data_IF_229892141066
#
_entry.id   IF_229892141066
#
_cell.length_a   1.000
_cell.length_b   1.000
_cell.length_c   1.000
_cell.angle_alpha   90.00
_cell.angle_beta   90.00
_cell.angle_gamma   90.00
#
_symmetry.space_group_name_H-M   'P 1'
#
loop_
_entity.id
_entity.type
_entity.pdbx_description
1 polymer ?
#
# COMPACT_ATOMS: atom_id res chain seq x y z
N UNK A 1 17.53 13.73 7.19
CA UNK A 1 16.59 13.97 6.43
C UNK A 1 16.32 12.28 5.76
N UNK A 2 14.96 11.84 5.96
CA UNK A 2 15.02 10.62 5.80
C UNK A 2 14.28 10.79 4.25
N UNK A 3 15.26 10.36 3.53
CA UNK A 3 14.68 10.18 1.66
C UNK A 3 13.32 9.58 1.87
N UNK A 4 12.77 9.56 0.52
CA UNK A 4 11.55 9.05 0.24
C UNK A 4 11.99 7.38 0.01
N UNK A 5 11.37 6.63 0.86
CA UNK A 5 11.63 5.53 0.81
C UNK A 5 10.17 4.55 0.13
N UNK A 6 10.73 3.99 -1.20
CA UNK A 6 9.28 3.07 -1.57
C UNK A 6 8.38 2.25 -0.93
N UNK A 7 9.09 1.94 0.22
CA UNK A 7 8.80 0.80 1.15
C UNK A 7 7.69 1.35 2.34
N UNK A 8 7.96 2.07 2.67
CA UNK A 8 7.25 3.12 4.20
C UNK A 8 5.85 3.01 4.18
N UNK A 9 5.13 3.28 3.00
CA UNK A 9 3.49 3.62 2.92
C UNK A 9 3.06 1.62 2.70
N UNK A 10 3.80 0.74 2.44
CA UNK A 10 3.31 -0.70 2.06
C UNK A 10 3.40 -0.75 3.78
N UNK A 11 4.54 -0.80 4.31
CA UNK A 11 5.32 -1.30 5.17
C UNK A 11 3.73 -1.31 6.60
N UNK A 12 3.56 0.11 6.38
CA UNK A 12 1.90 0.64 7.19
C UNK A 12 0.84 0.38 7.26
N UNK A 13 0.79 0.24 5.36
CA UNK A 13 -0.85 -0.56 5.03
C UNK A 13 -0.40 -2.21 5.17
N UNK A 14 0.23 -2.63 5.48
CA UNK A 14 0.75 -4.02 5.55
C UNK A 14 -0.14 -4.38 7.26
N UNK A 15 0.36 -3.61 8.35
CA UNK A 15 -0.04 -3.50 9.33
C UNK A 15 -1.42 -3.40 9.81
N UNK A 16 -2.27 -2.13 8.78
CA UNK A 16 -3.00 -2.09 8.67
C UNK A 16 -4.32 -3.00 8.30
N UNK A 17 -3.75 -3.46 7.30
CA UNK A 17 -4.39 -4.84 6.51
C UNK A 17 -4.67 -5.81 7.31
N UNK A 18 -3.68 -6.29 8.09
CA UNK A 18 -4.04 -7.35 8.86
C UNK A 18 -4.95 -7.43 10.04
N UNK A 19 -4.97 -5.92 10.72
CA UNK A 19 -5.70 -5.74 11.86
C UNK A 19 -6.80 -6.22 10.94
N UNK A 20 -7.16 -4.70 9.85
CA UNK A 20 -8.78 -4.84 9.06
C UNK A 20 -9.39 -6.56 9.23
N UNK A 21 -8.17 -7.16 8.62
CA UNK A 21 -8.96 -8.62 7.89
C UNK A 21 -8.89 -9.40 9.35
N UNK A 22 -8.54 -9.37 10.70
CA UNK A 22 -8.86 -9.80 12.26
C UNK A 22 -10.18 -8.34 12.84
N UNK A 23 -10.79 -7.91 12.30
CA UNK A 23 -11.68 -6.74 12.76
C UNK A 23 -12.76 -7.33 13.34
N UNK A 24 -13.28 -8.60 12.93
CA UNK A 24 -14.16 -9.50 14.20
C UNK A 24 -13.83 -10.04 15.45
N UNK A 25 -12.74 -10.00 15.22
CA UNK A 25 -11.84 -11.08 16.70
C UNK A 25 -11.32 -9.77 17.09
N UNK A 26 -11.03 -8.79 16.50
CA UNK A 26 -10.60 -7.63 17.46
C UNK A 26 -11.59 -7.01 18.18
N UNK A 27 -13.12 -6.36 17.61
CA UNK A 27 -13.95 -6.19 17.84
C UNK A 27 -14.43 -7.14 19.53
N UNK A 28 -13.99 -8.51 19.33
CA UNK A 28 -14.22 -9.64 20.52
C UNK A 28 -12.71 -9.10 22.18
N UNK A 29 -12.06 -7.88 21.90
CA UNK A 29 -10.64 -7.66 22.62
C UNK A 29 -9.44 -8.85 22.44
N UNK A 30 -9.60 -9.43 21.30
CA UNK A 30 -8.72 -10.51 21.00
C UNK A 30 -7.16 -9.90 19.85
N UNK A 31 -6.43 -8.92 20.32
CA UNK A 31 -5.93 -8.19 19.78
C UNK A 31 -4.46 -8.89 19.89
N UNK A 32 -3.74 -9.81 21.45
CA UNK A 32 -2.48 -10.29 21.28
C UNK A 32 -2.27 -10.59 19.97
N UNK A 33 -2.06 -12.17 19.73
CA UNK A 33 -2.03 -12.74 18.86
C UNK A 33 -2.05 -12.54 17.52
N UNK A 34 -2.98 -11.40 17.17
CA UNK A 34 -2.80 -11.17 15.96
C UNK A 34 -2.01 -9.86 15.56
N UNK A 35 -1.79 -9.26 16.63
CA UNK A 35 -0.31 -8.24 16.29
C UNK A 35 0.80 -8.58 16.55
N UNK A 36 1.07 -10.06 17.00
CA UNK A 36 2.21 -10.87 17.23
C UNK A 36 2.32 -10.93 15.79
N UNK A 37 1.16 -11.82 15.11
CA UNK A 37 1.30 -12.46 13.80
C UNK A 37 1.52 -11.79 12.75
N UNK A 38 1.54 -10.03 13.00
CA UNK A 38 1.46 -8.70 12.31
C UNK A 38 3.00 -8.40 12.10
N UNK A 39 3.60 -8.27 13.72
CA UNK A 39 4.96 -7.93 14.03
C UNK A 39 5.73 -9.84 13.54
N UNK A 40 5.79 -10.93 13.60
CA UNK A 40 6.54 -12.03 12.66
C UNK A 40 5.97 -11.82 11.24
N UNK A 41 5.18 -11.38 10.55
CA UNK A 41 4.84 -11.34 9.43
C UNK A 41 6.07 -10.33 8.86
N UNK A 42 6.00 -8.65 9.48
CA UNK A 42 7.30 -8.02 8.89
C UNK A 42 8.57 -8.35 9.32
N UNK A 43 8.83 -8.55 10.62
CA UNK A 43 10.21 -8.84 10.78
C UNK A 43 10.69 -10.80 9.74
N UNK A 44 10.05 -11.43 9.58
CA UNK A 44 10.17 -12.55 8.99
C UNK A 44 10.27 -12.45 7.21
N UNK A 45 9.59 -11.41 6.80
CA UNK A 45 8.48 -11.82 5.65
C UNK A 45 8.96 -10.15 4.80
N UNK A 46 8.38 -9.77 5.39
CA UNK A 46 8.31 -7.99 4.57
C UNK A 46 9.39 -6.98 4.83
N UNK A 47 10.56 -7.08 5.95
CA UNK A 47 11.35 -6.53 6.60
C UNK A 47 12.56 -6.71 5.85
N UNK A 48 12.64 -7.75 5.67
CA UNK A 48 14.01 -9.19 5.09
C UNK A 48 14.06 -8.38 3.65
N UNK A 49 13.06 -8.77 3.18
CA UNK A 49 12.63 -8.78 1.77
C UNK A 49 12.70 -7.01 1.48
N UNK A 50 12.39 -5.87 1.87
CA UNK A 50 12.82 -4.63 1.73
C UNK A 50 13.96 -4.20 1.79
N UNK A 51 14.59 -4.48 3.05
CA UNK A 51 16.18 -4.66 3.23
C UNK A 51 17.01 -5.07 2.03
N UNK A 52 16.80 -6.33 1.78
CA UNK A 52 17.49 -7.22 0.35
C UNK A 52 17.47 -5.93 -0.68
N UNK A 53 16.12 -6.05 -0.81
CA UNK A 53 15.98 -4.72 -2.36
C UNK A 53 16.83 -3.45 -1.92
N UNK A 54 16.63 -3.09 -0.96
CA UNK A 54 17.67 -1.91 -0.57
C UNK A 54 18.84 -1.82 -0.77
N UNK A 55 19.31 -3.04 -0.09
CA UNK A 55 20.71 -3.48 -0.50
C UNK A 55 21.21 -3.41 -1.69
N UNK A 56 20.48 -4.07 -2.42
CA UNK A 56 20.88 -4.61 -4.16
C UNK A 56 20.59 -3.75 -4.80
N UNK A 57 19.68 -2.79 -4.90
CA UNK A 57 19.70 -1.67 -5.61
C UNK A 57 18.66 -0.15 -4.79
N UNK A 58 19.68 0.35 -4.22
CA UNK A 58 20.12 1.61 -3.21
C UNK A 58 19.38 2.92 -3.92
N UNK A 59 19.55 2.91 -5.42
CA UNK A 59 18.86 3.89 -6.12
C UNK A 59 17.70 3.52 -6.31
N UNK A 60 17.21 2.84 -6.18
CA UNK A 60 15.97 2.49 -6.63
C UNK A 60 15.28 2.51 -5.50
N UNK A 61 15.41 1.74 -4.36
CA UNK A 61 14.72 2.16 -3.09
C UNK A 61 14.99 3.76 -2.45
N UNK A 62 15.71 4.67 -2.71
CA UNK A 62 16.02 5.93 -2.55
C UNK A 62 14.97 6.54 -3.97
N UNK A 63 14.11 6.09 -4.24
CA UNK A 63 13.65 6.76 -5.59
C UNK A 63 14.58 7.79 -6.36
N UNK A 64 15.65 7.21 -6.71
CA UNK A 64 16.59 7.89 -7.24
C UNK A 64 17.45 9.23 -6.39
N UNK A 65 17.05 9.21 -5.31
CA UNK A 65 17.64 10.84 -4.53
C UNK A 65 19.04 9.94 -4.59
N UNK A 66 19.66 8.97 -3.67
CA UNK A 66 21.27 8.63 -3.68
C UNK A 66 21.59 7.22 -4.45
N UNK A 67 22.84 7.35 -4.73
CA UNK A 67 23.74 6.25 -5.33
C UNK A 67 24.16 5.40 -4.36
N UNK A 68 23.93 5.41 -3.27
CA UNK A 68 24.46 4.46 -1.68
C UNK A 68 23.72 4.83 -0.94
N UNK A 69 23.63 3.85 0.11
CA UNK A 69 23.17 3.83 1.66
C UNK A 69 24.00 4.19 2.58
N UNK A 70 24.47 5.06 3.16
CA UNK A 70 24.95 5.16 4.55
C UNK A 70 25.34 4.15 5.02
N UNK A 71 26.01 3.83 5.65
CA UNK A 71 26.99 2.96 6.37
C UNK A 71 25.95 2.67 7.80
N UNK A 72 25.24 1.76 8.28
CA UNK A 72 23.80 1.57 9.42
C UNK A 72 22.74 2.31 9.03
N UNK A 73 22.52 2.05 7.99
CA UNK A 73 21.46 2.90 7.74
C UNK A 73 20.12 1.84 7.50
N UNK A 74 20.68 0.50 7.37
CA UNK A 74 19.75 -0.78 6.74
C UNK A 74 19.19 -1.00 8.49
N UNK A 75 19.74 -1.15 9.54
CA UNK A 75 18.98 -1.28 10.47
C UNK A 75 17.96 -0.24 10.96
N UNK A 76 18.20 0.80 10.78
CA UNK A 76 17.20 2.12 10.90
C UNK A 76 15.91 1.78 10.15
N UNK A 77 16.29 1.84 8.44
CA UNK A 77 14.80 0.99 8.01
C UNK A 77 14.27 0.25 8.61
N UNK A 78 14.87 -1.02 8.69
CA UNK A 78 14.02 -2.07 9.27
C UNK A 78 13.49 -1.99 10.31
N UNK A 79 13.89 -1.22 11.18
CA UNK A 79 13.25 -0.41 12.91
C UNK A 79 12.08 0.47 12.21
N UNK A 80 12.19 1.12 11.40
CA UNK A 80 11.06 2.21 10.97
C UNK A 80 10.05 1.59 10.06
N UNK A 81 10.30 0.42 9.56
CA UNK A 81 9.56 -0.33 8.80
C UNK A 81 8.64 -1.15 9.75
N UNK A 82 9.19 -1.93 10.77
CA UNK A 82 8.52 -2.53 12.23
C UNK A 82 7.61 -1.93 12.56
N UNK A 83 8.23 -0.49 13.23
CA UNK A 83 7.54 0.73 13.88
C UNK A 83 6.26 0.86 12.87
N UNK A 84 6.08 1.22 11.68
CA UNK A 84 5.03 1.99 10.66
C UNK A 84 4.16 0.83 10.35
N UNK A 85 4.92 -0.83 10.43
CA UNK A 85 3.98 -1.94 10.39
C UNK A 85 2.88 -1.86 11.91
N UNK A 86 3.30 -1.88 12.74
CA UNK A 86 2.95 -1.77 14.11
C UNK A 86 2.08 -0.55 14.66
N UNK A 87 2.57 0.47 13.93
CA UNK A 87 1.12 1.67 13.72
C UNK A 87 0.47 1.47 12.96
N UNK A 88 0.22 1.25 11.75
CA UNK A 88 -0.63 0.61 11.06
C UNK A 88 -1.65 -0.01 11.73
N UNK A 89 -1.07 -1.34 12.54
CA UNK A 89 -1.89 -2.26 13.01
C UNK A 89 -2.99 -1.66 14.13
N UNK A 90 -1.97 -1.06 15.37
CA UNK A 90 -2.41 -0.19 16.39
C UNK A 90 -3.77 0.84 15.86
N UNK A 91 -3.73 1.87 14.74
CA UNK A 91 -4.45 3.09 15.01
C UNK A 91 -5.63 1.75 14.02
N UNK A 92 -5.14 1.26 13.58
CA UNK A 92 -6.77 0.18 12.64
C UNK A 92 -7.71 -0.71 13.93
N UNK A 93 -6.87 -0.99 14.64
CA UNK A 93 -7.52 -1.89 15.67
C UNK A 93 -8.36 -0.73 16.75
N UNK A 94 -7.32 0.45 16.98
CA UNK A 94 -8.05 1.47 17.55
C UNK A 94 -9.38 2.29 17.35
N UNK A 95 -9.29 2.23 15.76
CA UNK A 95 -10.24 2.49 15.38
C UNK A 95 -11.34 1.29 15.33
N UNK A 96 -11.01 -0.15 14.86
CA UNK A 96 -12.05 -0.80 14.90
C UNK A 96 -13.30 -0.80 16.59
N UNK A 97 -11.86 -0.94 17.79
CA UNK A 97 -13.03 -1.13 18.64
C UNK A 97 -12.98 -0.24 19.18
N UNK A 98 -13.25 1.25 18.60
CA UNK A 98 -14.07 2.04 18.71
C UNK A 98 -15.41 2.84 18.16
N UNK A 99 -15.69 1.02 17.57
CA UNK A 99 -16.79 1.38 16.58
C UNK A 99 -16.58 1.53 15.05
N UNK A 100 -15.47 2.55 14.59
CA UNK A 100 -15.11 3.57 13.52
C UNK A 100 -14.59 2.55 12.49
N UNK A 101 -15.35 1.51 11.93
CA UNK A 101 -15.05 0.64 10.49
C UNK A 101 -14.16 1.23 9.45
N UNK A 102 -15.65 2.04 9.21
CA UNK A 102 -15.00 3.09 8.41
C UNK A 102 -13.32 3.54 8.19
N UNK A 103 -12.89 4.13 9.64
CA UNK A 103 -11.80 4.81 9.65
C UNK A 103 -10.82 3.76 9.84
N UNK A 104 -10.98 2.70 10.27
CA UNK A 104 -9.87 1.12 9.86
C UNK A 104 -9.95 1.22 8.38
N UNK A 105 -10.84 0.72 7.99
CA UNK A 105 -10.57 1.27 6.18
C UNK A 105 -9.70 2.20 5.33
N UNK A 106 -10.03 3.56 5.58
CA UNK A 106 -8.70 4.86 5.50
C UNK A 106 -7.73 3.98 5.83
N UNK A 107 -6.97 2.99 6.85
CA UNK A 107 -5.81 3.27 7.71
C UNK A 107 -5.21 2.49 6.36
N UNK A 108 -6.25 1.89 5.46
CA UNK A 108 -5.23 0.92 4.35
C UNK A 108 -5.18 1.61 3.12
N UNK A 109 -6.82 2.27 3.25
CA UNK A 109 -6.70 3.36 1.42
C UNK A 109 -5.72 4.25 1.36
N UNK A 110 -5.73 4.93 2.45
CA UNK A 110 -4.54 6.44 2.49
C UNK A 110 -3.21 5.91 2.31
N UNK A 111 -2.51 4.72 2.85
CA UNK A 111 -0.76 4.96 1.80
C UNK A 111 -0.98 3.53 0.96
N UNK A 112 -1.80 3.01 0.52
CA UNK A 112 -2.43 2.75 -0.92
C UNK A 112 -2.30 3.63 -2.24
N UNK A 113 -3.04 5.12 -1.90
CA UNK A 113 -3.16 5.92 -2.36
C UNK A 113 -1.95 7.11 -2.42
N UNK A 114 -0.83 7.34 -1.31
CA UNK A 114 0.21 7.66 -1.10
C UNK A 114 1.27 7.15 -1.98
N UNK A 115 1.40 5.90 -2.25
CA UNK A 115 2.18 4.78 -2.62
C UNK A 115 1.40 4.88 -4.28
N UNK A 116 0.16 5.00 -4.84
CA UNK A 116 -0.28 5.27 -6.04
C UNK A 116 0.19 6.65 -6.81
N UNK A 117 0.34 7.58 -5.83
CA UNK A 117 0.90 9.25 -6.21
C UNK A 117 2.04 9.10 -6.17
N UNK A 118 2.94 8.30 -5.21
CA UNK A 118 4.17 8.00 -5.76
C UNK A 118 4.93 7.43 -7.40
N UNK A 119 3.83 6.35 -7.49
CA UNK A 119 3.73 5.51 -8.65
C UNK A 119 3.56 6.36 -9.53
N UNK A 120 2.38 6.81 -10.19
CA UNK A 120 1.89 8.08 -10.62
C UNK A 120 2.99 9.26 -10.96
N UNK A 121 3.64 10.02 -10.37
CA UNK A 121 4.32 10.95 -10.36
C UNK A 121 6.14 10.60 -10.56
N UNK A 122 6.38 9.56 -10.06
CA UNK A 122 7.92 9.17 -9.88
C UNK A 122 7.83 8.45 -10.83
N UNK A 123 6.55 7.49 -11.87
CA UNK A 123 6.80 6.69 -12.32
C UNK A 123 8.46 6.68 -13.32
N UNK A 124 9.32 7.35 -13.92
CA UNK A 124 10.21 7.28 -14.53
C UNK A 124 11.45 6.97 -13.60
N UNK A 125 11.20 7.28 -12.55
CA UNK A 125 12.27 6.77 -11.36
C UNK A 125 12.23 5.44 -10.99
N UNK A 126 10.70 4.87 -10.92
CA UNK A 126 10.74 3.19 -10.72
C UNK A 126 10.75 2.50 -11.52
N UNK A 127 10.67 2.84 -13.17
CA UNK A 127 11.06 2.15 -14.40
C UNK A 127 12.45 2.27 -14.59
N UNK A 128 13.30 3.48 -13.91
CA UNK A 128 14.75 3.46 -13.78
C UNK A 128 15.69 2.72 -13.46
N UNK A 129 16.33 2.12 -14.26
CA UNK A 129 17.25 0.92 -12.91
C UNK A 129 18.49 1.73 -12.27
N UNK A 130 19.15 2.77 -12.36
CA UNK A 130 19.54 4.00 -11.91
C UNK A 130 19.19 5.25 -12.40
N UNK A 131 20.44 6.40 -11.62
CA UNK A 131 20.56 7.47 -12.17
C UNK A 131 20.69 7.70 -13.16
N UNK A 132 21.68 6.67 -13.99
CA UNK A 132 21.78 7.55 -15.50
C UNK A 132 20.59 6.91 -16.50
N UNK A 133 19.82 5.97 -15.81
CA UNK A 133 18.88 5.65 -16.73
C UNK A 133 17.51 6.67 -16.46
N UNK A 134 17.15 7.47 -15.56
CA UNK A 134 16.95 8.12 -14.93
C UNK A 134 16.79 9.61 -15.86
N UNK A 135 18.57 10.03 -15.61
CA UNK A 135 18.71 11.29 -16.39
C UNK A 135 18.46 11.06 -17.88
N UNK A 136 18.44 9.84 -18.22
CA UNK A 136 18.24 9.71 -19.93
C UNK A 136 17.05 9.10 -20.47
N UNK A 137 16.17 9.07 -19.12
CA UNK A 137 15.05 8.74 -19.77
C UNK A 137 14.26 9.51 -20.49
N UNK A 138 13.73 9.00 -21.73
CA UNK A 138 13.22 9.80 -22.92
C UNK A 138 11.85 10.57 -22.56
N UNK A 139 12.03 11.90 -23.25
CA UNK A 139 10.94 12.79 -22.78
C UNK A 139 9.79 12.45 -24.05
N UNK A 140 9.00 12.16 -23.54
CA UNK A 140 7.57 12.25 -24.98
C UNK A 140 6.91 13.30 -25.85
N UNK A 141 7.33 13.55 -26.47
CA UNK A 141 7.05 15.21 -26.86
C UNK A 141 5.86 14.57 -28.01
N UNK A 142 5.91 13.23 -28.51
CA UNK A 142 4.47 12.98 -29.21
C UNK A 142 3.92 11.74 -28.83
N UNK A 143 3.41 11.54 -28.91
CA UNK A 143 2.67 10.06 -28.69
C UNK A 143 2.65 9.02 -29.69
N UNK A 144 2.89 9.43 -30.99
CA UNK A 144 3.18 8.72 -31.99
C UNK A 144 5.32 8.14 -32.09
N UNK A 145 5.67 8.48 -30.55
CA UNK A 145 7.02 7.91 -30.81
C UNK A 145 7.17 7.25 -30.01
N UNK A 146 6.38 6.12 -29.13
CA UNK A 146 6.80 5.32 -28.00
C UNK A 146 7.70 3.98 -27.91
N UNK A 147 8.17 4.27 -29.08
CA UNK A 147 9.68 3.15 -29.37
C UNK A 147 11.01 2.93 -27.86
N UNK A 148 11.36 4.24 -27.70
CA UNK A 148 12.20 4.49 -26.75
C UNK A 148 11.95 4.13 -25.19
N UNK A 149 9.99 4.27 -25.06
CA UNK A 149 9.23 3.85 -24.02
C UNK A 149 9.18 2.58 -23.96
N UNK A 150 8.92 1.85 -24.84
CA UNK A 150 8.84 0.39 -24.94
C UNK A 150 10.17 -0.31 -24.92
N UNK A 151 11.28 0.23 -25.34
CA UNK A 151 12.65 0.14 -25.33
C UNK A 151 12.65 0.03 -23.70
N UNK A 152 13.13 1.27 -23.32
CA UNK A 152 12.97 0.90 -21.61
C UNK A 152 12.51 0.52 -20.87
N UNK A 153 10.68 0.39 -21.05
CA UNK A 153 9.81 -0.73 -20.23
C UNK A 153 10.69 -2.16 -19.93
N UNK A 154 10.77 -2.26 -21.64
CA UNK A 154 11.11 -3.89 -21.77
C UNK A 154 12.92 -4.12 -21.00
N UNK A 155 13.85 -3.15 -21.22
CA UNK A 155 15.21 -3.57 -20.47
C UNK A 155 15.13 -3.54 -18.72
N UNK A 156 14.12 -2.66 -18.44
CA UNK A 156 13.67 -2.70 -17.30
C UNK A 156 13.23 -3.79 -16.89
N UNK A 157 11.68 -4.58 -17.33
CA UNK A 157 11.02 -5.77 -17.10
C UNK A 157 11.99 -7.02 -17.10
N UNK A 158 12.95 -7.00 -18.03
CA UNK A 158 13.92 -7.81 -18.14
C UNK A 158 15.13 -7.68 -17.13
N UNK A 159 15.44 -6.66 -16.41
CA UNK A 159 16.05 -6.41 -15.34
C UNK A 159 16.48 -7.46 -14.11
N UNK A 160 17.46 -7.50 -13.17
CA UNK A 160 17.90 -7.90 -12.11
C UNK A 160 16.75 -7.64 -10.92
N UNK A 161 16.45 -6.37 -11.16
CA UNK A 161 15.68 -5.40 -10.14
C UNK A 161 14.53 -5.90 -10.50
N UNK A 162 13.94 -5.72 -11.62
CA UNK A 162 12.33 -6.20 -11.90
C UNK A 162 12.01 -7.54 -11.54
N UNK A 163 13.26 -8.54 -11.99
CA UNK A 163 12.47 -9.87 -11.23
C UNK A 163 13.13 -10.36 -9.91
N UNK A 164 13.84 -9.43 -9.25
CA UNK A 164 13.97 -8.89 -7.72
C UNK A 164 12.83 -8.53 -7.26
N UNK A 165 11.74 -7.44 -7.59
CA UNK A 165 10.59 -6.73 -6.92
C UNK A 165 9.46 -7.88 -7.43
N UNK A 166 9.71 -8.43 -8.53
CA UNK A 166 8.00 -9.43 -8.84
C UNK A 166 8.69 -10.61 -7.75
N UNK A 167 10.16 -11.28 -7.41
CA UNK A 167 9.86 -12.17 -6.75
C UNK A 167 9.79 -11.65 -5.10
N UNK A 168 10.24 -10.85 -4.78
CA UNK A 168 9.90 -10.08 -3.11
C UNK A 168 8.38 -9.73 -2.98
N UNK A 169 8.19 -8.96 -4.01
CA UNK A 169 6.51 -8.87 -4.24
C UNK A 169 5.43 -9.70 -3.74
N UNK A 170 6.12 -10.68 -4.79
CA UNK A 170 5.22 -12.35 -5.08
C UNK A 170 4.94 -12.71 -3.66
N UNK A 171 6.29 -13.04 -2.74
CA UNK A 171 6.36 -13.75 -1.45
C UNK A 171 5.86 -12.71 -0.88
N UNK A 172 5.77 -11.57 -0.48
CA UNK A 172 5.83 -10.48 0.04
C UNK A 172 3.83 -10.11 0.14
N UNK A 173 3.18 -9.81 -0.67
CA UNK A 173 1.93 -9.95 -0.73
C UNK A 173 1.12 -11.64 -0.78
N UNK A 174 2.15 -12.15 -1.18
CA UNK A 174 1.03 -13.49 -0.94
C UNK A 174 1.20 -13.95 -0.14
N UNK A 175 2.30 -13.84 0.87
CA UNK A 175 2.12 -13.80 2.46
C UNK A 175 0.95 -13.30 2.86
N UNK A 176 0.82 -11.47 2.47
CA UNK A 176 0.18 -11.03 3.38
C UNK A 176 -1.47 -11.24 2.95
N UNK A 177 -1.73 -11.63 1.73
CA UNK A 177 -2.77 -12.21 1.33
C UNK A 177 -3.43 -13.63 2.18
N UNK A 178 -2.83 -14.28 1.87
CA UNK A 178 -2.88 -15.90 2.96
C UNK A 178 -2.88 -15.66 4.46
N UNK A 179 -2.39 -14.47 4.91
CA UNK A 179 -2.90 -13.92 6.14
C UNK A 179 -4.11 -13.82 6.42
N UNK A 180 -3.96 -12.65 5.81
CA UNK A 180 -5.67 -11.52 5.87
C UNK A 180 -6.85 -12.61 5.47
N UNK A 181 -6.66 -13.32 4.57
CA UNK A 181 -7.67 -14.44 4.18
C UNK A 181 -7.79 -15.65 5.19
N UNK A 182 -7.11 -15.84 5.85
CA UNK A 182 -7.28 -16.64 6.96
C UNK A 182 -8.03 -16.21 8.20
N UNK A 183 -7.12 -14.99 8.30
CA UNK A 183 -7.76 -14.29 9.09
C UNK A 183 -9.17 -13.78 9.44
N UNK A 184 -9.37 -13.52 7.85
CA UNK A 184 -10.83 -12.92 7.70
C UNK A 184 -11.46 -14.06 7.56
N UNK A 185 -11.36 -14.84 7.17
CA UNK A 185 -12.40 -16.98 7.24
C UNK A 185 -12.36 -16.69 8.75
N UNK A 186 -11.71 -17.11 9.53
CA UNK A 186 -11.70 -17.11 11.02
C UNK A 186 -12.47 -16.07 12.10
N UNK A 187 -12.85 -15.04 11.28
CA UNK A 187 -13.44 -13.86 12.08
C UNK A 187 -14.97 -14.09 11.64
N UNK A 188 -15.11 -14.38 10.66
CA UNK A 188 -16.18 -14.51 9.80
C UNK A 188 -17.20 -15.65 10.72
N UNK A 189 -16.36 -17.02 10.49
CA UNK A 189 -16.77 -17.91 11.69
C UNK A 189 -17.48 -17.80 12.91
N UNK A 190 -16.30 -17.08 13.88
CA UNK A 190 -16.16 -16.86 15.01
C UNK A 190 -17.57 -15.87 15.42
N UNK A 191 -18.13 -14.76 14.24
CA UNK A 191 -19.32 -14.31 14.35
C UNK A 191 -20.13 -15.03 13.74
N UNK A 192 -20.37 -15.77 13.71
CA UNK A 192 -21.28 -16.93 13.41
C UNK A 192 -21.92 -16.24 11.52
N UNK A 193 -21.21 -15.89 10.92
CA UNK A 193 -21.72 -15.51 9.52
C UNK A 193 -21.35 -16.63 8.52
N UNK A 194 -22.32 -17.09 8.19
CA UNK A 194 -22.48 -18.10 7.06
C UNK A 194 -22.26 -17.96 6.29
N UNK A 195 -22.21 -17.03 5.12
CA UNK A 195 -21.75 -16.56 4.36
C UNK A 195 -21.04 -15.34 3.77
N UNK A 196 -19.30 -15.75 3.66
CA UNK A 196 -18.48 -14.85 3.59
C UNK A 196 -18.95 -14.16 1.77
N UNK A 197 -17.75 -13.76 1.40
CA UNK A 197 -17.45 -12.74 0.14
C UNK A 197 -17.57 -14.03 -0.61
N UNK A 198 -16.83 -14.93 -0.98
CA UNK A 198 -15.89 -16.05 -1.04
C UNK A 198 -14.97 -15.05 -2.30
N UNK A 199 -14.13 -15.91 -2.89
CA UNK A 199 -12.85 -15.44 -3.00
C UNK A 199 -12.87 -14.73 -4.45
N UNK A 200 -14.64 -15.01 -5.15
CA UNK A 200 -14.19 -14.37 -6.34
C UNK A 200 -14.58 -12.86 -6.08
N UNK A 201 -15.67 -12.26 -5.31
CA UNK A 201 -16.19 -11.05 -4.49
C UNK A 201 -14.63 -10.04 -3.79
N UNK A 202 -14.12 -11.23 -2.95
CA UNK A 202 -12.85 -10.30 -2.57
C UNK A 202 -12.19 -10.18 -3.41
N UNK A 203 -11.43 -10.87 -4.30
CA UNK A 203 -10.91 -10.82 -5.35
C UNK A 203 -11.31 -10.04 -6.55
N UNK A 204 -12.57 -9.56 -6.38
CA UNK A 204 -12.96 -8.27 -7.64
C UNK A 204 -13.24 -7.04 -6.55
N UNK A 205 -13.40 -7.00 -5.17
CA UNK A 205 -13.22 -6.18 -4.34
C UNK A 205 -11.43 -5.20 -4.49
N UNK A 206 -10.58 -6.20 -3.96
CA UNK A 206 -9.15 -5.97 -4.51
C UNK A 206 -9.25 -5.22 -5.41
N UNK A 207 -9.23 -5.71 -6.69
CA UNK A 207 -9.36 -5.20 -7.62
C UNK A 207 -9.71 -3.64 -8.09
N UNK A 208 -11.34 -3.60 -7.60
CA UNK A 208 -11.78 -2.39 -7.52
C UNK A 208 -11.08 -1.00 -6.78
N UNK A 209 -10.77 -1.53 -6.01
CA UNK A 209 -9.64 -0.83 -4.56
C UNK A 209 -8.32 -0.76 -5.73
N UNK A 210 -7.62 -1.24 -6.02
CA UNK A 210 -6.45 -0.93 -6.72
C UNK A 210 -6.57 0.19 -7.85
N UNK A 211 -8.06 -0.61 -8.81
CA UNK A 211 -8.30 0.71 -10.01
C UNK A 211 -8.73 2.22 -9.37
N UNK A 212 -9.39 2.05 -8.30
CA UNK A 212 -9.97 3.24 -8.04
C UNK A 212 -9.19 4.28 -7.12
N UNK A 213 -8.19 3.55 -6.58
CA UNK A 213 -6.80 4.19 -5.75
C UNK A 213 -5.52 4.74 -6.85
N UNK A 214 -5.40 4.03 -8.42
CA UNK A 214 -4.74 4.09 -9.36
C UNK A 214 -5.38 5.30 -9.90
N UNK A 215 -6.53 5.07 -10.41
CA UNK A 215 -7.71 6.19 -10.89
C UNK A 215 -7.19 7.85 -10.18
N UNK A 216 -7.63 7.75 -8.63
CA UNK A 216 -7.46 8.86 -7.82
C UNK A 216 -6.05 9.33 -8.02
N UNK A 217 -5.00 8.77 -7.99
CA UNK A 217 -3.97 8.92 -7.81
C UNK A 217 -3.21 9.70 -9.66
N UNK A 218 -3.92 9.50 -10.65
CA UNK A 218 -3.87 9.50 -11.90
C UNK A 218 -4.53 10.91 -12.01
N UNK A 219 -5.75 11.40 -11.03
CA UNK A 219 -6.37 12.58 -11.23
C UNK A 219 -5.70 13.41 -10.47
N UNK A 220 -5.16 13.06 -9.45
CA UNK A 220 -4.37 14.22 -8.43
C UNK A 220 -2.97 14.42 -9.31
N UNK A 221 -2.72 13.60 -10.11
CA UNK A 221 -1.32 13.95 -10.82
C UNK A 221 -1.68 15.16 -12.27
N UNK A 222 -2.81 14.74 -12.79
CA UNK A 222 -3.34 15.85 -13.48
C UNK A 222 -3.49 17.28 -13.02
N UNK A 223 -4.18 17.32 -12.04
CA UNK A 223 -4.37 18.52 -11.55
C UNK A 223 -3.00 19.56 -10.64
N UNK A 224 -1.69 18.28 -10.27
CA UNK A 224 -0.72 19.29 -9.75
C UNK A 224 -0.09 19.49 -11.46
N UNK A 225 -0.37 18.80 -12.35
CA UNK A 225 1.01 19.31 -13.52
C UNK A 225 -0.32 20.87 -13.92
N UNK A 226 -1.80 20.57 -14.03
CA UNK A 226 -1.89 21.78 -14.17
C UNK A 226 -2.99 23.08 -13.55
N UNK A 227 -2.53 23.09 -11.99
CA UNK A 227 -2.90 24.14 -11.20
C UNK A 227 -1.49 23.62 -9.94
N UNK A 228 -0.87 23.70 -10.13
CA UNK A 228 0.12 22.96 -9.43
C UNK A 228 -0.10 22.74 -8.03
N UNK A 229 0.93 22.72 -6.93
CA UNK A 229 0.94 22.00 -5.60
C UNK A 229 -0.51 22.71 -4.56
N UNK A 230 -0.95 23.91 -5.16
CA UNK A 230 -2.04 24.23 -4.59
C UNK A 230 -3.67 23.52 -4.61
N UNK A 231 -3.61 22.90 -6.22
CA UNK A 231 -4.50 22.15 -6.57
C UNK A 231 -4.82 20.77 -5.70
N UNK A 232 -3.62 20.00 -5.12
CA UNK A 232 -3.72 19.15 -4.18
C UNK A 232 -4.07 19.00 -2.84
N UNK A 233 -3.52 20.40 -2.35
CA UNK A 233 -4.02 21.08 -0.91
C UNK A 233 -5.66 20.85 -0.94
N UNK A 234 -6.19 21.18 -1.91
CA UNK A 234 -7.87 21.19 -2.38
C UNK A 234 -8.43 19.69 -2.98
N UNK A 235 -7.60 19.49 -3.07
CA UNK A 235 -8.14 18.06 -4.00
C UNK A 235 -7.84 16.67 -2.74
N UNK A 236 -6.75 16.77 -1.87
CA UNK A 236 -6.90 16.05 -0.91
C UNK A 236 -8.28 16.06 0.16
N UNK A 237 -8.54 17.20 0.55
CA UNK A 237 -9.63 16.91 1.33
C UNK A 237 -10.94 16.76 0.84
N UNK A 238 -11.38 16.96 -0.67
CA UNK A 238 -12.49 16.71 -1.02
C UNK A 238 -12.41 15.33 -1.73
N UNK A 239 -11.34 14.51 -2.00
CA UNK A 239 -11.58 13.08 -1.79
C UNK A 239 -11.62 12.46 -0.66
N UNK A 240 -10.78 12.92 0.63
CA UNK A 240 -11.00 12.29 1.98
C UNK A 240 -12.50 12.72 2.27
N UNK A 241 -13.21 13.77 1.84
CA UNK A 241 -14.73 14.20 2.08
C UNK A 241 -15.70 13.27 1.17
N UNK A 242 -15.41 13.22 -0.31
CA UNK A 242 -15.92 11.84 -1.26
C UNK A 242 -15.83 10.26 -0.59
N UNK A 243 -14.68 10.10 0.06
CA UNK A 243 -14.54 8.73 0.66
C UNK A 243 -14.76 8.65 1.91
N UNK A 244 -14.39 9.48 2.66
CA UNK A 244 -14.88 9.56 4.19
C UNK A 244 -16.43 10.03 4.59
N UNK A 245 -16.83 11.39 4.12
CA UNK A 245 -18.02 11.87 4.98
C UNK A 245 -19.15 11.61 3.80
N UNK A 246 -18.87 10.89 2.76
CA UNK A 246 -20.05 10.50 1.90
C UNK A 246 -20.01 8.53 2.67
N UNK A 247 -19.23 8.19 2.57
CA UNK A 247 -18.84 6.92 2.82
C UNK A 247 -19.29 6.02 1.89
N UNK A 248 -19.34 6.48 0.63
CA UNK A 248 -19.67 4.93 -0.07
C UNK A 248 -19.22 4.04 -0.58
N UNK A 249 -17.53 4.46 -0.61
CA UNK A 249 -16.78 3.54 -1.00
C UNK A 249 -15.99 3.12 0.24
N UNK A 250 -15.90 3.30 1.25
CA UNK A 250 -15.32 2.85 2.38
C UNK A 250 -17.04 1.97 3.04
N UNK A 251 -18.14 2.42 2.51
CA UNK A 251 -19.47 1.46 2.87
C UNK A 251 -19.30 0.27 1.84
N UNK A 252 -19.94 0.11 0.83
CA UNK A 252 -19.33 -0.57 0.04
C UNK A 252 -17.72 -1.71 0.19
N UNK A 253 -16.88 -1.13 0.51
CA UNK A 253 -15.93 -2.39 1.32
C UNK A 253 -16.45 -3.03 2.41
N UNK A 254 -16.74 -2.44 3.43
CA UNK A 254 -17.41 -2.67 4.50
C UNK A 254 -18.81 -3.99 4.07
N UNK A 255 -19.68 -3.87 3.64
CA UNK A 255 -20.71 -4.69 3.29
C UNK A 255 -20.40 -6.21 2.36
N UNK A 256 -18.91 -5.17 1.08
CA UNK A 256 -18.33 -6.51 -0.07
C UNK A 256 -17.40 -7.18 0.66
N UNK A 257 -17.04 -6.56 2.28
CA UNK A 257 -15.95 -7.72 2.86
C UNK A 257 -16.50 -7.79 4.02
N UNK A 258 -18.07 -8.30 4.36
CA UNK A 258 -18.54 -8.18 5.34
C UNK A 258 -18.04 -7.79 6.77
N UNK A 259 -17.42 -6.87 6.63
CA UNK A 259 -16.99 -6.07 8.32
C UNK A 259 -17.70 -5.73 9.26
N UNK A 260 -17.29 -5.44 10.45
CA UNK A 260 -18.33 -5.65 11.13
C UNK A 260 -18.79 -3.94 11.34
N UNK A 261 -20.51 -3.49 11.26
CA UNK A 261 -20.95 -2.72 11.29
C UNK A 261 -20.62 -1.80 11.99
N UNK A 262 -20.19 -0.32 11.94
CA UNK A 262 -19.78 0.96 12.40
C UNK A 262 -20.95 1.20 13.91
N UNK A 263 -20.15 1.23 14.62
CA UNK A 263 -21.85 2.58 15.91
C UNK A 263 -21.95 3.73 15.38
N UNK A 264 -21.35 4.13 14.31
CA UNK A 264 -21.75 5.76 13.97
C UNK A 264 -23.47 5.59 13.78
N UNK A 265 -24.06 6.71 13.89
CA UNK A 265 -25.32 6.62 13.64
C UNK A 265 -25.30 7.48 12.31
N UNK A 266 -26.11 6.52 11.12
CA UNK A 266 -27.05 7.25 10.25
C UNK A 266 -27.15 8.05 10.10
#
# INVERSE_FOLDING_TARGET
MLGVYADVPWSYAAGAGIALAAAHQLRLGRAGRHFALALLYGGLVFVPASLSVAAAYPEWATLQERASLPGGFLPGLGALELALLAAGFLLTRWAIAAGRTRWAVLQVLLPCLVMAVLLVHGWKRLISLDRAGYAHFPELRRVDDLRPLLAHAVTFLTSGLALTLLFTGALTVGALALIMGILHQFGLTDAGVREGPGLIRAGLAGVITIAGTLAVAALIGLLLQGVGPLGVLAVVPVLWLAIAARGGYASLLVADLALPPGREKT
#
